data_IF_049094477701
#
_entry.id   IF_049094477701
#
_cell.length_a   1.000
_cell.length_b   1.000
_cell.length_c   1.000
_cell.angle_alpha   90.00
_cell.angle_beta   90.00
_cell.angle_gamma   90.00
#
_symmetry.space_group_name_H-M   'P 1'
#
loop_
_entity.id
_entity.type
_entity.pdbx_description
1 polymer ?
#
# COMPACT_ATOMS: atom_id res chain seq x y z
N UNK A 1 -18.79 3.07 -7.84
CA UNK A 1 -17.57 2.03 -6.35
C UNK A 1 -18.17 0.79 -6.50
N UNK A 2 -17.22 -0.25 -6.74
CA UNK A 2 -17.10 -1.71 -6.39
C UNK A 2 -17.31 -2.27 -5.50
N UNK A 3 -17.55 -3.22 -4.83
CA UNK A 3 -17.86 -4.02 -3.73
C UNK A 3 -16.71 -4.73 -3.66
N UNK A 4 -15.59 -5.22 -2.60
CA UNK A 4 -14.30 -6.86 -2.43
C UNK A 4 -14.77 -7.94 -3.74
N UNK A 5 -16.06 -8.20 -3.32
CA UNK A 5 -17.00 -9.57 -3.87
C UNK A 5 -17.15 -9.68 -5.63
N UNK A 6 -17.36 -8.13 -6.01
CA UNK A 6 -17.26 -8.24 -7.06
C UNK A 6 -15.91 -8.23 -8.30
N UNK A 7 -14.54 -8.29 -7.75
CA UNK A 7 -13.61 -8.54 -8.43
C UNK A 7 -13.56 -9.83 -8.49
N UNK A 8 -13.09 -10.39 -9.16
CA UNK A 8 -13.01 -11.69 -10.47
C UNK A 8 -11.68 -11.85 -11.05
N UNK A 9 -11.07 -12.51 -11.38
CA UNK A 9 -10.67 -12.73 -12.20
C UNK A 9 -10.99 -12.92 -13.84
N UNK A 10 -10.64 -12.63 -14.84
CA UNK A 10 -10.74 -12.12 -16.06
C UNK A 10 -11.35 -10.55 -16.40
N UNK A 11 -11.86 -10.09 -15.09
CA UNK A 11 -12.21 -8.59 -14.78
C UNK A 11 -11.29 -7.79 -15.42
N UNK A 12 -11.78 -6.82 -16.22
CA UNK A 12 -10.95 -5.54 -16.80
C UNK A 12 -11.17 -4.47 -15.90
N UNK A 13 -10.36 -3.62 -15.47
CA UNK A 13 -10.31 -2.63 -14.78
C UNK A 13 -10.09 -1.37 -15.28
N UNK A 14 -10.44 -0.07 -15.78
CA UNK A 14 -10.16 1.00 -16.32
C UNK A 14 -9.92 1.90 -15.26
N UNK A 15 -8.81 2.52 -15.52
CA UNK A 15 -8.29 3.68 -14.31
C UNK A 15 -8.25 5.11 -14.84
N UNK A 16 -9.05 5.54 -14.20
CA UNK A 16 -9.44 7.33 -14.83
C UNK A 16 -9.25 7.81 -12.88
N UNK A 17 -7.93 8.23 -12.36
CA UNK A 17 -7.91 9.21 -11.48
C UNK A 17 -6.88 10.77 -12.11
N UNK A 18 -6.54 11.46 -10.82
CA UNK A 18 -5.58 12.72 -11.41
C UNK A 18 -4.54 12.30 -11.59
N UNK A 19 -4.26 11.07 -11.65
CA UNK A 19 -2.31 10.85 -12.30
C UNK A 19 -2.40 9.65 -13.18
N UNK A 20 -3.71 9.14 -13.41
CA UNK A 20 -3.30 7.92 -15.07
C UNK A 20 -4.71 8.38 -15.76
N UNK A 21 -5.05 8.38 -16.85
CA UNK A 21 -6.14 8.33 -17.42
C UNK A 21 -6.18 6.83 -18.72
N UNK A 22 -7.66 6.40 -18.75
CA UNK A 22 -7.72 5.38 -19.78
C UNK A 22 -6.22 3.96 -19.29
N UNK A 23 -5.98 3.93 -18.52
CA UNK A 23 -4.71 3.04 -18.42
C UNK A 23 -6.16 1.93 -17.56
N UNK A 24 -5.89 0.64 -18.45
CA UNK A 24 -6.21 -0.67 -18.59
C UNK A 24 -5.55 -1.87 -18.04
N UNK A 25 -6.24 -2.57 -17.03
CA UNK A 25 -5.42 -3.45 -16.88
C UNK A 25 -6.74 -4.78 -16.12
N UNK A 26 -5.96 -6.16 -16.61
CA UNK A 26 -6.78 -7.44 -15.88
C UNK A 26 -6.31 -7.87 -14.66
N UNK A 27 -7.40 -8.51 -14.28
CA UNK A 27 -7.40 -9.18 -13.26
C UNK A 27 -6.79 -11.02 -13.64
N UNK A 28 -5.63 -11.23 -13.15
CA UNK A 28 -5.47 -12.64 -13.92
C UNK A 28 -5.40 -13.65 -12.97
N UNK A 29 -4.93 -13.09 -11.21
CA UNK A 29 -4.57 -14.29 -10.23
C UNK A 29 -5.88 -13.71 -9.49
N UNK A 30 -6.34 -14.82 -8.92
CA UNK A 30 -7.41 -14.45 -7.71
C UNK A 30 -6.65 -13.48 -6.42
N UNK A 31 -7.78 -12.83 -5.58
CA UNK A 31 -7.68 -11.71 -4.96
C UNK A 31 -6.32 -12.20 -3.86
N UNK A 32 -5.64 -11.35 -3.13
CA UNK A 32 -5.05 -11.91 -1.75
C UNK A 32 -4.39 -13.20 -1.92
N UNK A 33 -4.51 -13.91 -0.71
CA UNK A 33 -4.34 -14.99 -0.53
C UNK A 33 -4.40 -16.33 -1.17
N UNK A 34 -5.18 -15.74 -1.91
CA UNK A 34 -6.15 -16.71 -2.76
C UNK A 34 -5.05 -17.01 -4.02
N UNK A 35 -4.63 -16.16 -4.14
CA UNK A 35 -3.17 -16.56 -5.47
C UNK A 35 -2.43 -17.45 -5.50
N UNK A 36 -2.28 -18.26 -6.18
CA UNK A 36 -0.99 -19.02 -6.10
C UNK A 36 0.04 -19.03 -5.90
N UNK A 37 0.43 -17.53 -6.64
CA UNK A 37 1.95 -16.74 -6.15
C UNK A 37 1.64 -16.13 -5.03
N UNK A 38 0.71 -15.84 -3.61
CA UNK A 38 0.57 -15.27 -2.40
C UNK A 38 1.92 -16.57 -1.84
N UNK A 39 2.67 -15.69 -1.51
CA UNK A 39 3.97 -16.50 -0.91
C UNK A 39 4.96 -16.85 -1.61
N UNK A 40 5.01 -16.73 -2.80
CA UNK A 40 6.07 -17.20 -4.01
C UNK A 40 7.30 -16.46 -3.74
N UNK A 41 8.71 -16.83 -4.07
CA UNK A 41 9.50 -16.05 -3.23
C UNK A 41 9.87 -15.53 -1.85
N UNK A 42 9.14 -15.69 -1.00
CA UNK A 42 8.84 -15.19 0.14
C UNK A 42 8.02 -13.94 0.62
N UNK A 43 7.20 -13.65 -0.55
CA UNK A 43 6.20 -12.60 -0.53
C UNK A 43 5.06 -12.63 0.15
N UNK A 44 5.34 -12.31 1.94
CA UNK A 44 4.18 -12.25 2.75
C UNK A 44 4.26 -11.18 3.62
N UNK A 45 3.34 -10.26 2.50
CA UNK A 45 3.03 -8.98 3.03
C UNK A 45 1.97 -9.32 4.89
N UNK A 46 2.55 -8.86 5.61
CA UNK A 46 1.74 -9.29 7.05
C UNK A 46 0.46 -8.50 7.30
N UNK A 47 0.00 -7.33 6.45
CA UNK A 47 -0.82 -6.36 6.47
C UNK A 47 -1.54 -6.89 4.66
N UNK A 48 -3.02 -6.58 4.80
CA UNK A 48 -3.54 -6.22 3.83
C UNK A 48 -3.92 -4.93 3.53
N UNK A 49 -4.19 -4.75 2.23
CA UNK A 49 -4.32 -2.92 1.72
C UNK A 49 -5.25 -2.66 2.69
N UNK A 50 -6.44 -3.40 2.76
CA UNK A 50 -7.75 -2.48 3.78
C UNK A 50 -6.96 -2.24 5.04
N UNK A 51 -6.02 -3.15 5.54
CA UNK A 51 -6.03 -2.95 6.76
C UNK A 51 -4.86 -1.99 6.99
N UNK A 52 -4.18 -2.01 6.28
CA UNK A 52 -2.92 -0.06 6.10
C UNK A 52 -3.61 0.78 5.92
N UNK A 53 -4.89 0.99 5.26
CA UNK A 53 -5.51 2.32 5.29
C UNK A 53 -6.40 2.51 6.08
N UNK A 54 -7.08 1.60 7.09
CA UNK A 54 -7.32 1.78 8.71
C UNK A 54 -6.77 1.95 9.45
N UNK A 55 -5.31 1.90 9.72
CA UNK A 55 -4.23 1.63 10.71
C UNK A 55 -3.71 3.16 10.27
N UNK A 56 -3.83 3.78 9.19
CA UNK A 56 -3.65 5.24 9.13
C UNK A 56 -2.18 4.83 8.12
N UNK A 57 -1.93 5.51 7.24
CA UNK A 57 -1.19 5.27 6.51
C UNK A 57 -1.15 6.55 5.04
N UNK A 58 -0.05 7.22 4.92
CA UNK A 58 0.16 7.87 3.64
C UNK A 58 -0.42 9.31 4.16
N UNK A 59 -0.15 9.96 5.30
CA UNK A 59 -1.61 10.98 5.81
C UNK A 59 -2.27 11.23 5.87
N UNK A 60 -3.01 9.78 5.60
CA UNK A 60 -4.45 9.73 4.54
C UNK A 60 -5.05 10.34 3.69
N UNK A 61 -3.72 10.98 2.88
CA UNK A 61 -3.93 11.48 0.95
C UNK A 61 -3.88 10.30 0.16
N UNK A 62 -3.21 8.87 0.21
CA UNK A 62 -2.87 8.11 -0.69
C UNK A 62 -4.27 7.69 -1.18
N UNK A 63 -4.33 7.14 -2.54
CA UNK A 63 -5.82 6.54 -3.21
C UNK A 63 -6.84 7.11 -3.24
N UNK A 64 -7.11 8.44 -2.58
CA UNK A 64 -8.38 9.29 -1.89
C UNK A 64 -9.21 9.24 -3.42
N UNK A 65 -8.51 9.52 -4.79
CA UNK A 65 -8.88 9.72 -5.86
C UNK A 65 -9.14 8.34 -6.89
N UNK A 66 -8.89 7.26 -6.47
CA UNK A 66 -8.58 6.17 -7.03
C UNK A 66 -9.82 5.35 -6.37
N UNK A 67 -11.30 5.66 -5.84
CA UNK A 67 -12.08 5.16 -5.61
C UNK A 67 -13.32 4.43 -6.44
N UNK A 68 -13.19 4.29 -7.70
CA UNK A 68 -13.63 4.04 -8.73
C UNK A 68 -12.62 2.63 -9.25
N UNK A 69 -11.60 2.48 -8.32
CA UNK A 69 -10.53 1.74 -8.85
C UNK A 69 -11.04 0.08 -7.89
N UNK A 70 -10.57 0.94 -6.60
CA UNK A 70 -10.46 -0.30 -5.51
C UNK A 70 -11.48 -0.20 -5.01
N UNK A 71 -11.80 -1.17 -4.10
CA UNK A 71 -13.16 -1.93 -3.35
C UNK A 71 -13.55 -0.71 -2.68
N UNK A 72 -14.92 -0.57 -2.42
CA UNK A 72 -15.57 0.38 -1.64
C UNK A 72 -14.90 -0.17 -0.20
N UNK A 73 -15.43 -0.92 0.28
CA UNK A 73 -14.58 -1.55 1.72
C UNK A 73 -13.67 -0.74 2.05
N UNK A 74 -12.45 -0.90 1.15
CA UNK A 74 -11.62 -0.37 1.78
C UNK A 74 -11.69 1.25 2.02
N UNK A 75 -12.18 2.26 1.50
CA UNK A 75 -12.73 3.72 1.90
C UNK A 75 -13.56 3.85 2.75
N UNK A 76 -15.11 2.86 2.87
CA UNK A 76 -15.98 2.87 3.59
C UNK A 76 -15.52 2.67 5.35
N UNK A 77 -14.30 1.66 5.38
CA UNK A 77 -13.72 1.49 6.60
C UNK A 77 -12.50 2.03 7.48
N UNK A 78 -12.00 2.90 6.51
CA UNK A 78 -10.48 3.29 6.81
C UNK A 78 -11.05 4.87 6.56
N UNK A 79 -12.64 5.75 6.64
CA UNK A 79 -12.96 6.97 6.49
C UNK A 79 -12.17 7.47 7.62
N UNK A 80 -12.15 7.21 8.93
CA UNK A 80 -11.51 8.23 9.85
C UNK A 80 -9.96 8.33 9.73
N UNK A 81 -9.84 7.63 8.99
CA UNK A 81 -7.85 7.56 8.62
C UNK A 81 -8.18 8.36 7.52
N UNK A 82 -8.62 9.03 6.69
CA UNK A 82 -8.39 9.60 5.41
C UNK A 82 -8.81 10.96 5.38
N UNK A 83 -7.99 12.49 4.30
CA UNK A 83 -8.51 13.08 4.28
C UNK A 83 -9.87 13.48 2.99
N UNK A 84 -10.16 14.27 2.82
CA UNK A 84 -10.75 14.99 2.01
C UNK A 84 -10.01 15.14 0.07
N UNK A 85 -10.78 14.22 -0.52
CA UNK A 85 -9.94 14.18 -2.03
C UNK A 85 -9.07 15.89 -2.03
N UNK A 86 -9.59 16.73 -2.22
CA UNK A 86 -9.13 18.19 -2.19
C UNK A 86 -8.25 18.75 -1.01
N UNK A 87 -8.57 18.28 -0.13
CA UNK A 87 -7.43 18.78 1.51
C UNK A 87 -6.19 18.24 1.10
N UNK A 88 -5.20 19.06 1.87
CA UNK A 88 -3.81 18.34 1.95
C UNK A 88 -4.01 17.23 2.51
N UNK A 89 -2.61 16.46 2.63
CA UNK A 89 -2.13 15.38 3.42
C UNK A 89 -1.85 15.68 5.13
N UNK A 90 -3.19 14.77 5.85
CA UNK A 90 -2.58 15.22 7.29
C UNK A 90 -1.64 14.13 8.25
N UNK A 91 -0.51 14.46 8.58
CA UNK A 91 0.20 13.13 9.23
C UNK A 91 -0.48 13.01 10.55
N UNK A 92 -1.19 13.45 11.38
CA UNK A 92 -2.23 13.07 12.20
C UNK A 92 -2.85 11.86 12.11
N UNK A 93 -3.66 11.88 11.07
CA UNK A 93 -4.00 10.55 10.17
C UNK A 93 -3.66 9.28 10.28
N UNK A 94 -2.21 9.22 10.09
CA UNK A 94 -0.71 8.16 10.37
C UNK A 94 -1.04 7.36 11.55
N UNK A 95 -0.79 6.28 11.90
CA UNK A 95 -1.00 5.14 12.85
C UNK A 95 -0.23 5.78 14.33
N UNK A 96 1.11 6.46 13.86
CA UNK A 96 2.03 6.61 14.70
C UNK A 96 1.91 8.23 14.80
N UNK A 97 1.33 9.30 14.02
CA UNK A 97 0.90 10.94 14.06
C UNK A 97 2.11 11.18 13.39
N UNK A 98 3.00 10.58 12.42
CA UNK A 98 4.25 10.97 11.87
C UNK A 98 4.82 10.92 10.88
N UNK A 99 5.09 12.19 10.04
CA UNK A 99 5.37 11.58 8.49
C UNK A 99 6.87 10.61 8.14
N UNK A 100 6.55 9.69 7.57
CA UNK A 100 7.81 9.11 7.47
C UNK A 100 8.28 9.27 6.10
N UNK A 101 7.48 9.19 5.04
CA UNK A 101 7.90 8.85 3.90
C UNK A 101 8.57 10.57 3.39
N UNK A 102 9.28 10.12 2.19
CA UNK A 102 9.88 10.94 0.94
C UNK A 102 9.01 11.50 0.19
N UNK A 103 8.65 13.25 -0.81
CA UNK A 103 7.62 13.09 -1.55
C UNK A 103 7.92 12.48 -2.74
N UNK A 104 6.81 12.74 -3.30
CA UNK A 104 6.75 11.94 -4.78
C UNK A 104 7.82 12.68 -6.09
N UNK A 105 8.00 13.52 -6.14
CA UNK A 105 9.02 14.37 -6.68
C UNK A 105 10.26 14.01 -6.70
N UNK A 106 10.57 13.42 -5.22
CA UNK A 106 12.07 12.75 -4.71
C UNK A 106 11.92 11.11 -5.26
N UNK A 107 10.69 10.25 -5.24
CA UNK A 107 10.92 9.49 -5.55
C UNK A 107 11.10 9.46 -7.12
N UNK A 108 10.70 10.23 -7.75
CA UNK A 108 10.58 10.20 -9.45
C UNK A 108 12.28 10.39 -9.78
N UNK A 109 12.90 10.81 -8.88
CA UNK A 109 14.01 11.65 -9.45
C UNK A 109 15.14 10.00 -8.42
N UNK A 110 14.39 9.61 -8.04
CA UNK A 110 15.42 8.86 -7.82
C UNK A 110 14.98 7.20 -8.74
N UNK A 111 14.22 7.07 -9.61
CA UNK A 111 13.53 6.16 -10.57
C UNK A 111 12.86 5.01 -9.23
N UNK A 112 11.94 5.58 -8.18
CA UNK A 112 11.57 4.48 -7.90
C UNK A 112 9.97 4.17 -7.61
N UNK A 113 9.82 4.86 -9.05
CA UNK A 113 8.23 5.28 -9.52
C UNK A 113 8.37 4.14 -10.61
N UNK A 114 7.94 3.03 -10.10
CA UNK A 114 8.37 1.90 -11.74
C UNK A 114 6.97 1.34 -12.16
N UNK A 115 6.78 1.10 -13.78
CA UNK A 115 5.95 0.67 -14.49
C UNK A 115 4.58 1.65 -14.29
N UNK A 116 3.33 1.20 -14.43
CA UNK A 116 2.16 1.41 -14.52
C UNK A 116 1.14 2.17 -12.96
N UNK A 117 2.67 2.27 -11.81
CA UNK A 117 2.35 2.96 -10.57
C UNK A 117 2.28 3.89 -10.19
N UNK A 118 1.94 4.80 -10.33
CA UNK A 118 3.02 6.53 -10.51
C UNK A 118 2.73 6.88 -9.21
N UNK A 119 1.99 6.03 -7.98
CA UNK A 119 2.07 6.28 -6.27
C UNK A 119 2.63 5.36 -6.16
N UNK A 120 3.83 4.55 -6.72
CA UNK A 120 4.27 4.11 -5.82
C UNK A 120 4.46 2.45 -5.47
N UNK A 121 5.22 1.58 -4.46
CA UNK A 121 5.00 0.52 -4.12
C UNK A 121 3.41 0.26 -3.64
N UNK A 122 2.93 1.15 -2.92
CA UNK A 122 1.65 0.97 -2.30
C UNK A 122 0.69 0.74 -3.49
N UNK A 123 0.42 1.32 -3.96
CA UNK A 123 -0.36 1.49 -5.26
C UNK A 123 -0.47 -0.26 -6.39
N UNK A 124 1.35 -0.23 -6.22
CA UNK A 124 1.64 -1.59 -6.88
C UNK A 124 1.02 -2.76 -5.84
N UNK A 125 1.03 -2.79 -4.54
CA UNK A 125 0.37 -3.49 -3.59
C UNK A 125 -0.90 -3.52 -3.71
N UNK A 126 -2.04 -2.99 -3.85
CA UNK A 126 -2.90 -2.96 -3.88
C UNK A 126 -3.60 -3.51 -5.37
N UNK A 127 -3.06 -3.03 -6.14
CA UNK A 127 -3.33 -3.81 -7.89
C UNK A 127 -2.82 -5.37 -8.04
N UNK A 128 -1.89 -5.21 -7.20
CA UNK A 128 -1.54 -7.25 -7.07
C UNK A 128 -2.17 -7.68 -6.22
N UNK A 129 -2.73 -7.22 -5.41
CA UNK A 129 -3.48 -7.50 -4.01
C UNK A 129 -4.77 -7.92 -4.76
N UNK A 130 -5.66 -6.97 -5.61
CA UNK A 130 -6.52 -7.65 -6.87
C UNK A 130 -6.72 -8.51 -7.31
N UNK A 131 -5.51 -8.73 -7.93
CA UNK A 131 -5.01 -9.90 -8.84
C UNK A 131 -4.58 -9.45 -9.85
N UNK A 132 -3.59 -8.35 -10.26
CA UNK A 132 -2.78 -8.00 -11.12
C UNK A 132 -1.64 -8.34 -11.27
N UNK A 133 -1.07 -8.76 -12.70
CA UNK A 133 0.15 -9.52 -12.30
C UNK A 133 1.30 -8.88 -13.72
N UNK A 134 2.13 -7.98 -13.24
CA UNK A 134 2.94 -7.74 -14.27
C UNK A 134 4.48 -7.59 -14.03
N UNK A 135 5.04 -7.35 -15.03
CA UNK A 135 6.68 -7.19 -15.41
C UNK A 135 7.51 -6.98 -13.92
N UNK A 136 6.29 -5.78 -13.39
CA UNK A 136 6.92 -4.85 -11.98
C UNK A 136 7.34 -5.90 -10.81
N UNK A 137 6.74 -7.32 -10.81
CA UNK A 137 5.99 -7.90 -9.75
C UNK A 137 7.32 -7.74 -9.20
N UNK A 138 8.20 -8.82 -9.64
CA UNK A 138 9.16 -9.10 -8.85
C UNK A 138 10.46 -8.14 -8.45
N UNK A 139 10.75 -7.29 -8.95
CA UNK A 139 11.18 -5.82 -8.52
C UNK A 139 10.49 -5.32 -7.51
N UNK A 140 9.17 -5.25 -7.46
CA UNK A 140 8.48 -4.80 -6.14
C UNK A 140 8.51 -5.68 -4.79
N UNK A 141 7.93 -6.74 -5.08
CA UNK A 141 8.49 -8.47 -4.45
C UNK A 141 9.98 -8.05 -3.65
N UNK A 142 10.99 -8.06 -4.37
CA UNK A 142 12.26 -7.76 -3.86
C UNK A 142 12.38 -6.29 -2.78
N UNK A 143 12.08 -5.48 -3.32
CA UNK A 143 12.09 -3.61 -2.84
C UNK A 143 11.76 -4.28 -1.26
N UNK A 144 10.23 -5.17 -0.76
CA UNK A 144 9.49 -5.37 0.11
C UNK A 144 10.50 -6.05 1.03
N UNK A 145 11.39 -7.16 0.68
CA UNK A 145 11.67 -8.32 1.20
C UNK A 145 13.09 -7.35 2.05
N UNK A 146 13.93 -6.39 1.69
CA UNK A 146 14.81 -5.79 1.46
C UNK A 146 14.65 -4.81 3.04
N UNK A 147 13.42 -4.35 3.08
CA UNK A 147 12.64 -3.67 3.84
C UNK A 147 12.45 -4.37 5.42
N UNK A 148 12.74 -5.37 5.14
CA UNK A 148 12.11 -5.88 6.68
C UNK A 148 13.43 -6.00 7.30
N UNK A 149 14.67 -5.72 7.26
CA UNK A 149 15.78 -5.17 8.14
C UNK A 149 15.31 -4.08 9.08
N UNK A 150 14.15 -3.37 8.62
CA UNK A 150 13.92 -2.28 9.59
C UNK A 150 13.12 -2.99 10.72
N UNK A 151 12.33 -3.97 10.31
CA UNK A 151 12.02 -4.86 11.46
C UNK A 151 12.46 -5.32 12.82
N UNK A 152 13.73 -5.95 12.07
CA UNK A 152 15.07 -6.49 13.13
C UNK A 152 15.60 -5.43 13.73
N UNK A 153 15.57 -4.38 13.07
CA UNK A 153 16.25 -2.77 13.76
C UNK A 153 15.33 -2.23 15.21
N UNK A 154 13.84 -2.57 14.89
CA UNK A 154 13.34 -2.34 15.95
C UNK A 154 13.30 -3.60 16.90
N UNK A 155 13.03 -5.01 17.05
CA UNK A 155 13.41 -5.78 17.43
C UNK A 155 14.56 -5.55 18.54
N UNK A 156 15.50 -5.16 17.95
CA UNK A 156 16.90 -5.74 18.93
C UNK A 156 17.22 -4.18 19.59
N UNK A 157 16.28 -2.74 19.27
CA UNK A 157 16.52 -1.63 19.88
C UNK A 157 15.88 -0.59 20.58
N UNK A 158 13.96 -1.65 21.14
CA UNK A 158 13.15 -1.40 20.95
C UNK A 158 12.75 -2.14 22.12
N UNK A 159 12.64 -1.80 23.18
CA UNK A 159 11.60 -2.79 24.29
C UNK A 159 10.48 -3.54 23.89
N UNK A 160 9.66 -4.81 24.33
CA UNK A 160 8.28 -5.41 23.41
C UNK A 160 7.90 -3.99 24.06
N UNK A 161 6.74 -3.72 22.85
CA UNK A 161 5.45 -2.79 23.22
C UNK A 161 5.36 -1.58 23.69
N UNK A 162 6.94 -0.95 23.39
CA UNK A 162 7.08 0.52 23.20
C UNK A 162 6.85 0.79 21.87
N UNK A 163 6.05 1.50 22.27
CA UNK A 163 5.37 2.12 19.94
C UNK A 163 5.72 2.86 20.30
N UNK A 164 6.51 3.79 21.15
CA UNK A 164 6.84 5.26 21.30
C UNK A 164 8.33 4.99 20.55
N UNK A 165 8.85 3.92 20.84
CA UNK A 165 10.24 3.95 20.60
C UNK A 165 10.13 3.81 18.78
N UNK A 166 11.46 4.52 18.36
CA UNK A 166 11.50 4.52 16.64
C UNK A 166 10.41 4.72 16.03
N UNK A 167 9.24 5.84 16.22
CA UNK A 167 7.69 5.66 15.46
C UNK A 167 8.10 5.70 13.83
N UNK A 168 8.83 6.97 13.49
CA UNK A 168 9.02 7.04 12.17
C UNK A 168 9.29 5.47 11.45
N UNK A 169 10.00 4.48 12.02
CA UNK A 169 10.49 3.58 11.77
C UNK A 169 9.35 2.71 11.31
N UNK A 170 8.71 2.26 12.47
CA UNK A 170 7.15 1.61 12.47
C UNK A 170 6.05 2.42 11.48
N UNK A 171 5.87 3.29 11.23
CA UNK A 171 5.30 4.27 10.48
C UNK A 171 5.29 3.52 8.96
N UNK A 172 7.35 3.63 8.78
CA UNK A 172 7.40 3.52 7.64
C UNK A 172 7.42 1.87 7.34
N UNK A 173 7.64 0.57 8.31
CA UNK A 173 6.96 -0.51 8.16
C UNK A 173 5.76 -0.66 7.84
N UNK A 174 4.74 -0.04 8.45
CA UNK A 174 2.98 0.24 8.47
C UNK A 174 2.98 0.01 6.56
N UNK A 175 3.72 1.52 6.55
CA UNK A 175 4.25 1.86 4.78
C UNK A 175 4.21 0.58 3.97
N UNK A 176 4.99 -0.42 4.45
CA UNK A 176 5.38 -1.49 3.82
C UNK A 176 4.95 -2.73 4.00
N UNK A 177 3.81 -2.59 4.59
CA UNK A 177 3.21 -3.82 4.86
C UNK A 177 3.44 -4.76 5.95
N UNK A 178 4.78 -4.56 6.98
CA UNK A 178 5.01 -5.05 7.83
C UNK A 178 4.26 -4.47 8.99
N UNK A 179 4.18 -5.22 9.86
CA UNK A 179 3.24 -5.20 11.37
C UNK A 179 4.53 -4.46 12.09
N UNK A 180 4.01 -3.08 12.29
CA UNK A 180 4.61 -2.27 13.08
C UNK A 180 4.52 -2.24 14.77
N UNK A 181 3.86 -3.45 15.44
CA UNK A 181 3.51 -3.74 16.71
C UNK A 181 4.34 -4.58 17.16
N UNK A 182 5.40 -4.82 16.79
CA UNK A 182 6.40 -5.76 17.40
C UNK A 182 7.43 -5.58 18.50
#
# INVERSE_FOLDING_TARGET
>A
MRSLKDYKVGMKITVNDRMQKNYVYELVEPMGEEAPDFNDDNFKPELTPEEMLQEGVFEGKYLNDCQEEFPKEWFDNSRDKRVAIDDPPDYKLNRFKIKSRQSLSIWRQKDWVMGDDPRGWFQWYCRYWLGRRNECDEFQKKRWRAFKRHKGQIEKNCAKEDYSCRPKQRQALLQWAYDPFI
#
